data_IF_250341593667
#
_entry.id   IF_250341593667
#
_cell.length_a   1.000
_cell.length_b   1.000
_cell.length_c   1.000
_cell.angle_alpha   90.00
_cell.angle_beta   90.00
_cell.angle_gamma   90.00
#
_symmetry.space_group_name_H-M   'P 1'
#
loop_
_entity.id
_entity.type
_entity.pdbx_description
1 polymer ?
#
# COMPACT_ATOMS: atom_id res chain seq x y z
N UNK A 1 14.93 -37.89 -7.28
CA UNK A 1 14.46 -37.89 -6.13
C UNK A 1 14.39 -38.90 -5.46
N UNK A 2 15.18 -40.08 -5.19
CA UNK A 2 15.12 -41.77 -5.20
C UNK A 2 15.96 -42.12 -4.13
N UNK A 3 16.57 -40.89 -2.70
CA UNK A 3 16.66 -41.39 -1.16
C UNK A 3 16.05 -40.42 -0.25
N UNK A 4 14.65 -40.87 -0.06
CA UNK A 4 14.05 -40.69 0.72
C UNK A 4 14.70 -40.70 2.84
N UNK A 5 15.92 -41.56 2.14
CA UNK A 5 16.84 -41.84 3.25
C UNK A 5 17.89 -40.34 4.16
N UNK A 6 18.11 -40.04 2.76
CA UNK A 6 19.18 -38.02 2.99
C UNK A 6 18.47 -36.97 2.82
N UNK A 7 16.68 -36.89 3.35
CA UNK A 7 16.02 -35.65 3.10
C UNK A 7 16.87 -34.73 4.16
N UNK A 8 17.03 -34.61 5.51
CA UNK A 8 17.28 -33.72 6.35
C UNK A 8 19.03 -33.30 5.90
N UNK A 9 19.90 -33.95 5.49
CA UNK A 9 21.36 -34.31 4.93
C UNK A 9 21.40 -32.93 3.65
N UNK A 10 20.34 -33.38 2.94
CA UNK A 10 20.13 -32.68 1.52
C UNK A 10 19.18 -31.53 1.73
N UNK A 11 19.13 -31.09 2.93
CA UNK A 11 18.07 -29.85 3.35
C UNK A 11 19.22 -28.70 4.09
N UNK A 12 19.98 -29.82 4.80
CA UNK A 12 21.07 -29.18 5.56
C UNK A 12 22.41 -28.78 4.60
N UNK A 13 22.77 -29.28 4.01
CA UNK A 13 23.39 -29.11 2.41
C UNK A 13 22.90 -27.92 1.98
N UNK A 14 21.76 -27.81 1.57
CA UNK A 14 21.24 -26.18 0.93
C UNK A 14 21.17 -25.65 2.00
N UNK A 15 21.03 -25.44 2.91
CA UNK A 15 20.89 -23.95 4.24
C UNK A 15 22.35 -23.90 3.92
N UNK A 16 23.59 -24.50 4.25
CA UNK A 16 24.85 -24.40 4.02
C UNK A 16 25.38 -23.37 3.09
N UNK A 17 24.97 -24.01 2.26
CA UNK A 17 25.53 -23.58 0.55
C UNK A 17 24.53 -21.95 0.05
N UNK A 18 23.67 -22.16 0.84
CA UNK A 18 22.71 -20.56 0.53
C UNK A 18 23.28 -19.78 1.06
N UNK A 19 24.06 -19.76 2.30
CA UNK A 19 24.70 -18.63 3.11
C UNK A 19 25.92 -18.74 2.06
N UNK A 20 26.52 -19.36 1.62
CA UNK A 20 27.82 -19.12 1.09
C UNK A 20 27.34 -18.65 -0.42
N UNK A 21 26.39 -18.48 -0.78
CA UNK A 21 26.13 -18.38 -2.33
C UNK A 21 26.06 -16.66 -2.54
N UNK A 22 26.45 -16.27 -3.48
CA UNK A 22 26.18 -14.59 -4.04
C UNK A 22 24.59 -14.35 -4.32
N UNK A 23 24.60 -12.91 -4.19
CA UNK A 23 23.15 -12.94 -4.24
C UNK A 23 22.02 -13.16 -5.42
N UNK A 24 22.58 -12.86 -6.78
CA UNK A 24 22.43 -14.13 -7.88
C UNK A 24 22.57 -15.47 -7.62
N UNK A 25 22.97 -16.02 -7.18
CA UNK A 25 23.28 -17.55 -6.97
C UNK A 25 22.34 -17.89 -5.47
N UNK A 26 21.50 -17.07 -4.81
CA UNK A 26 20.82 -17.33 -3.74
C UNK A 26 19.67 -17.47 -3.91
N UNK A 27 19.16 -16.55 -5.38
CA UNK A 27 17.32 -16.54 -5.92
C UNK A 27 17.63 -18.62 -6.50
N UNK A 28 18.54 -18.73 -6.66
CA UNK A 28 18.95 -20.13 -8.15
C UNK A 28 17.83 -20.99 -6.39
N UNK A 29 18.54 -20.78 -5.41
CA UNK A 29 18.22 -21.61 -4.10
C UNK A 29 16.83 -21.75 -3.95
N UNK A 30 16.65 -20.40 -3.79
CA UNK A 30 15.06 -20.04 -3.29
C UNK A 30 14.03 -21.00 -4.22
N UNK A 31 14.27 -20.94 -5.67
CA UNK A 31 13.72 -21.70 -6.91
C UNK A 31 13.67 -23.55 -7.05
N UNK A 32 14.97 -23.88 -6.60
CA UNK A 32 15.36 -24.86 -6.19
C UNK A 32 14.26 -26.29 -5.14
N UNK A 33 14.26 -24.99 -3.77
CA UNK A 33 13.56 -24.91 -3.09
C UNK A 33 12.02 -25.14 -3.09
N UNK A 34 11.35 -24.39 -3.79
CA UNK A 34 10.18 -23.84 -4.43
C UNK A 34 9.56 -25.41 -4.92
N UNK A 35 10.73 -25.45 -6.40
CA UNK A 35 10.64 -27.04 -6.98
C UNK A 35 10.55 -28.19 -6.00
N UNK A 36 11.82 -28.59 -5.12
CA UNK A 36 11.42 -29.72 -4.44
C UNK A 36 10.81 -29.75 -3.41
N UNK A 37 10.02 -29.20 -3.16
CA UNK A 37 8.38 -28.80 -1.76
C UNK A 37 7.60 -29.09 -2.87
N UNK A 38 7.31 -28.44 -4.08
CA UNK A 38 6.22 -28.61 -5.25
C UNK A 38 6.35 -30.20 -5.43
N UNK A 39 7.45 -30.91 -5.61
CA UNK A 39 7.39 -32.06 -6.43
C UNK A 39 7.55 -33.36 -5.30
N UNK A 40 7.60 -32.51 -4.18
CA UNK A 40 8.02 -33.67 -2.99
C UNK A 40 6.39 -34.13 -2.30
N UNK A 41 5.07 -32.89 -2.12
CA UNK A 41 3.95 -33.25 -2.20
C UNK A 41 3.28 -34.66 -2.77
N UNK A 42 3.62 -35.09 -3.77
CA UNK A 42 3.32 -36.22 -4.58
C UNK A 42 3.45 -37.35 -4.25
N UNK A 43 4.94 -37.28 -3.48
CA UNK A 43 5.28 -38.71 -2.72
C UNK A 43 5.53 -38.45 -1.53
N UNK A 44 4.99 -37.71 -0.92
CA UNK A 44 5.42 -37.22 0.49
C UNK A 44 6.08 -35.99 1.18
N UNK A 45 5.62 -35.75 2.15
CA UNK A 45 5.89 -34.47 3.22
C UNK A 45 6.78 -33.98 3.65
N UNK A 46 7.89 -35.18 3.79
CA UNK A 46 9.55 -35.07 4.18
C UNK A 46 10.16 -34.16 4.32
N UNK A 47 9.76 -33.56 2.54
CA UNK A 47 11.04 -32.39 2.71
C UNK A 47 10.18 -31.19 2.83
N UNK A 48 9.05 -30.99 3.03
CA UNK A 48 8.72 -29.48 3.21
C UNK A 48 8.85 -29.72 5.04
N UNK A 49 8.58 -30.59 5.84
CA UNK A 49 8.86 -31.24 6.70
C UNK A 49 10.21 -30.25 7.40
N UNK A 50 11.45 -30.86 6.66
CA UNK A 50 12.37 -30.67 7.28
C UNK A 50 13.16 -28.99 6.44
N UNK A 51 12.44 -28.87 5.31
CA UNK A 51 12.58 -27.28 4.45
C UNK A 51 12.04 -26.30 6.00
N UNK A 52 10.55 -26.56 6.56
CA UNK A 52 10.39 -25.64 7.70
C UNK A 52 11.24 -25.43 8.78
N UNK A 53 12.31 -26.17 8.91
CA UNK A 53 12.88 -26.02 10.21
C UNK A 53 14.02 -24.90 9.68
N UNK A 54 14.32 -24.66 8.37
CA UNK A 54 15.84 -24.12 8.19
C UNK A 54 15.02 -22.32 7.20
N UNK A 55 13.76 -22.79 7.01
CA UNK A 55 12.99 -22.01 5.95
C UNK A 55 13.22 -20.28 6.74
N UNK A 56 13.17 -20.33 7.85
CA UNK A 56 13.01 -19.10 8.84
C UNK A 56 14.08 -18.00 8.28
N UNK A 57 14.95 -18.95 8.56
CA UNK A 57 16.30 -18.24 9.10
C UNK A 57 16.97 -18.15 7.59
N UNK A 58 16.81 -19.23 6.86
CA UNK A 58 17.10 -18.76 5.16
C UNK A 58 16.68 -17.28 4.18
N UNK A 59 15.34 -17.43 4.48
CA UNK A 59 14.78 -16.39 3.78
C UNK A 59 15.59 -15.03 4.65
N UNK A 60 14.90 -15.25 6.02
CA UNK A 60 15.44 -13.97 6.49
C UNK A 60 17.27 -13.12 5.94
N UNK A 61 18.40 -14.92 6.01
CA UNK A 61 19.24 -14.03 5.73
C UNK A 61 19.78 -13.47 4.58
N UNK A 62 18.98 -14.59 3.50
CA UNK A 62 18.53 -14.42 2.00
C UNK A 62 17.94 -12.95 1.19
N UNK A 63 17.09 -11.90 2.61
CA UNK A 63 15.85 -11.12 2.10
C UNK A 63 16.78 -9.92 2.79
N UNK A 64 17.61 -9.83 3.51
CA UNK A 64 18.93 -8.83 4.06
C UNK A 64 19.91 -8.29 3.38
N UNK A 65 20.32 -9.29 2.70
CA UNK A 65 21.32 -9.01 1.78
C UNK A 65 20.84 -9.32 0.40
N UNK A 66 20.01 -9.25 -0.32
CA UNK A 66 19.25 -9.32 -1.15
C UNK A 66 19.10 -7.24 -1.82
N UNK A 67 18.69 -7.16 -3.13
CA UNK A 67 18.80 -6.00 -3.49
C UNK A 67 17.22 -5.91 -3.59
N UNK A 68 16.54 -4.84 -3.76
CA UNK A 68 14.93 -4.68 -3.97
C UNK A 68 14.16 -5.60 -4.53
N UNK A 69 14.50 -5.80 -6.15
CA UNK A 69 14.15 -6.54 -6.67
C UNK A 69 14.01 -8.13 -6.36
N UNK A 70 14.83 -8.60 -5.88
CA UNK A 70 14.98 -9.70 -4.94
C UNK A 70 14.10 -10.18 -4.11
N UNK A 71 14.26 -8.95 -3.11
CA UNK A 71 13.04 -9.21 -1.78
C UNK A 71 11.62 -8.98 -2.71
N UNK A 72 11.96 -8.60 -3.74
CA UNK A 72 10.46 -8.33 -4.57
C UNK A 72 9.86 -9.90 -4.59
N UNK A 73 11.06 -10.61 -5.65
CA UNK A 73 11.10 -12.20 -6.30
C UNK A 73 10.99 -13.07 -4.97
N UNK A 74 11.73 -12.78 -3.94
CA UNK A 74 11.10 -13.59 -2.22
C UNK A 74 9.80 -13.62 -1.74
N UNK A 75 9.41 -12.16 -2.01
CA UNK A 75 7.69 -11.85 -1.49
C UNK A 75 6.99 -12.59 -2.25
N UNK A 76 7.28 -12.86 -3.72
CA UNK A 76 6.09 -13.76 -4.66
C UNK A 76 6.32 -15.06 -4.11
N UNK A 77 7.36 -15.54 -3.81
CA UNK A 77 7.56 -17.12 -3.50
C UNK A 77 6.82 -17.42 -2.60
N UNK A 78 6.81 -16.60 -1.36
CA UNK A 78 6.09 -16.74 -0.21
C UNK A 78 4.94 -16.80 -0.62
N UNK A 79 4.43 -15.95 -1.23
CA UNK A 79 2.87 -16.06 -1.95
C UNK A 79 2.40 -17.08 -2.51
N UNK A 80 3.16 -17.47 -3.54
CA UNK A 80 3.02 -18.49 -4.03
C UNK A 80 2.96 -20.30 -3.64
N UNK A 81 3.30 -19.87 -2.21
CA UNK A 81 3.48 -20.89 -1.47
C UNK A 81 2.33 -21.10 -0.34
N UNK A 82 1.94 -19.99 -0.44
CA UNK A 82 0.38 -19.86 0.21
C UNK A 82 -0.80 -20.63 -0.88
N UNK A 83 -0.75 -19.61 -2.10
CA UNK A 83 -1.66 -19.94 -3.04
C UNK A 83 -1.42 -21.69 -3.26
N UNK A 84 -0.47 -22.09 -2.99
CA UNK A 84 -0.21 -23.37 -3.53
C UNK A 84 -0.81 -24.41 -2.36
N UNK A 85 -0.70 -23.73 -1.08
CA UNK A 85 -0.86 -24.92 0.05
C UNK A 85 0.27 -25.98 0.64
N UNK A 86 1.54 -24.95 0.06
CA UNK A 86 2.87 -26.07 0.33
C UNK A 86 3.22 -25.87 1.29
N UNK A 87 3.12 -24.53 2.70
CA UNK A 87 3.00 -24.41 3.98
C UNK A 87 1.97 -24.16 4.47
N UNK A 88 1.78 -24.20 5.85
CA UNK A 88 0.75 -24.04 6.59
C UNK A 88 0.64 -22.32 6.68
N UNK A 89 -0.82 -21.55 7.19
CA UNK A 89 -0.80 -19.80 6.94
C UNK A 89 0.03 -19.52 8.10
N UNK A 90 0.29 -20.15 9.47
CA UNK A 90 0.71 -19.72 10.48
C UNK A 90 2.17 -19.56 10.41
N UNK A 91 2.77 -20.59 9.17
CA UNK A 91 4.08 -20.41 9.04
C UNK A 91 4.47 -19.57 8.09
N UNK A 92 3.70 -19.22 6.85
CA UNK A 92 4.16 -18.29 6.12
C UNK A 92 3.84 -16.71 6.87
N UNK A 93 2.67 -16.84 7.45
CA UNK A 93 2.34 -15.54 8.20
C UNK A 93 4.17 -15.28 9.55
N UNK A 94 4.83 -16.20 10.01
CA UNK A 94 5.85 -16.25 10.64
C UNK A 94 7.05 -15.83 9.90
N UNK A 95 7.03 -16.40 8.66
CA UNK A 95 8.06 -15.86 7.26
C UNK A 95 8.05 -14.91 7.25
N UNK A 96 6.95 -14.07 6.99
CA UNK A 96 6.44 -12.88 6.12
C UNK A 96 7.19 -12.12 7.43
N UNK A 97 6.80 -12.22 8.53
CA UNK A 97 7.09 -11.42 9.94
C UNK A 97 8.63 -10.75 9.90
N UNK A 98 8.81 -12.25 9.51
CA UNK A 98 10.88 -12.26 9.66
C UNK A 98 11.70 -11.59 8.42
N UNK A 99 10.86 -10.85 7.59
CA UNK A 99 11.71 -10.26 6.72
C UNK A 99 10.78 -9.11 6.46
N UNK A 100 9.70 -8.64 6.48
CA UNK A 100 9.07 -7.71 6.68
C UNK A 100 9.46 -6.47 7.74
N UNK A 101 9.64 -6.90 8.71
CA UNK A 101 10.06 -5.90 9.86
C UNK A 101 8.64 -5.66 10.69
N UNK A 102 8.85 -4.92 12.04
CA UNK A 102 8.06 -5.07 13.07
C UNK A 102 7.02 -3.66 12.64
N UNK A 103 6.38 -3.52 11.56
CA UNK A 103 5.71 -2.43 10.74
C UNK A 103 4.67 -2.60 9.73
N UNK A 104 3.67 -2.68 9.51
CA UNK A 104 2.82 -2.73 8.44
C UNK A 104 2.01 -4.48 8.25
N UNK A 105 1.31 -4.84 9.28
CA UNK A 105 0.22 -5.66 9.29
C UNK A 105 -0.95 -4.81 8.26
N UNK A 106 -1.09 -5.05 6.60
CA UNK A 106 -2.28 -4.92 6.27
C UNK A 106 -1.98 -5.17 4.68
N UNK A 107 -2.40 -6.21 4.43
CA UNK A 107 -2.78 -6.30 3.45
C UNK A 107 -3.16 -8.21 3.51
N UNK A 108 -3.93 -8.45 3.70
CA UNK A 108 -5.26 -9.50 2.67
C UNK A 108 -4.21 -10.81 2.05
N UNK A 109 -5.63 -11.80 3.22
CA UNK A 109 -5.91 -13.04 2.44
C UNK A 109 -6.96 -13.50 3.74
N UNK A 110 -8.36 -13.61 2.50
CA UNK A 110 -9.42 -14.11 2.87
C UNK A 110 -10.46 -14.49 1.91
N UNK A 111 -9.71 -15.47 1.47
CA UNK A 111 -10.74 -16.82 0.35
C UNK A 111 -10.25 -17.97 0.65
N UNK A 112 -10.82 -18.17 1.30
CA UNK A 112 -11.94 -19.32 1.66
C UNK A 112 -12.64 -20.45 2.34
N UNK A 113 -13.85 -20.26 3.03
CA UNK A 113 -14.61 -20.97 3.69
C UNK A 113 -14.69 -22.31 4.53
N UNK A 114 -15.54 -22.10 5.62
CA UNK A 114 -16.31 -23.00 6.41
C UNK A 114 -17.14 -21.99 6.84
N UNK A 115 -18.25 -22.75 6.64
CA UNK A 115 -19.64 -22.00 6.45
C UNK A 115 -20.47 -21.55 7.52
N UNK A 116 -20.74 -20.13 7.73
CA UNK A 116 -21.90 -19.21 8.22
C UNK A 116 -22.09 -18.26 7.60
N UNK A 117 -23.37 -18.09 7.40
CA UNK A 117 -24.02 -16.85 6.48
C UNK A 117 -23.42 -15.41 7.32
N UNK A 118 -22.20 -14.66 6.67
CA UNK A 118 -22.01 -13.69 6.61
C UNK A 118 -22.37 -12.69 5.66
N UNK A 119 -22.63 -11.51 5.14
CA UNK A 119 -22.63 -10.54 4.25
C UNK A 119 -21.53 -10.44 3.30
N UNK A 120 -21.28 -10.55 2.44
CA UNK A 120 -19.82 -10.60 1.35
C UNK A 120 -19.93 -8.94 1.53
N UNK A 121 -18.68 -8.13 1.79
CA UNK A 121 -18.96 -6.94 2.00
C UNK A 121 -18.60 -6.64 0.17
N UNK A 122 -19.44 -5.92 -0.08
CA UNK A 122 -19.23 -5.11 -1.48
C UNK A 122 -17.96 -4.64 -1.91
N UNK A 123 -17.25 -5.44 -2.66
CA UNK A 123 -15.77 -5.06 -3.48
C UNK A 123 -16.22 -3.77 -4.11
N UNK A 124 -15.30 -2.50 -3.83
CA UNK A 124 -15.50 -1.77 -4.54
C UNK A 124 -15.55 -1.46 -6.05
N UNK A 125 -16.48 -1.19 -6.79
CA UNK A 125 -16.62 -1.69 -8.21
C UNK A 125 -15.57 -1.18 -9.21
N UNK A 126 -15.17 0.54 -8.75
CA UNK A 126 -14.01 0.92 -8.81
C UNK A 126 -12.97 0.34 -8.95
N UNK A 127 -12.09 -0.50 -7.66
CA UNK A 127 -11.30 -0.87 -7.51
C UNK A 127 -11.08 -2.08 -7.93
N UNK A 128 -12.22 -2.79 -8.44
CA UNK A 128 -12.14 -4.33 -9.01
C UNK A 128 -11.98 -3.86 -10.60
N UNK A 129 -12.35 -2.41 -11.41
CA UNK A 129 -12.27 -2.28 -12.65
C UNK A 129 -11.34 -1.89 -12.93
N UNK A 130 -10.46 -1.05 -11.93
CA UNK A 130 -8.64 -0.86 -11.95
C UNK A 130 -7.92 -1.95 -12.26
N UNK A 131 -8.24 -3.07 -10.85
CA UNK A 131 -7.60 -4.36 -11.25
C UNK A 131 -7.15 -5.04 -12.76
N UNK A 132 -8.83 -5.20 -12.72
CA UNK A 132 -8.79 -5.69 -14.40
C UNK A 132 -7.88 -4.85 -15.46
N UNK A 133 -8.16 -3.71 -15.16
CA UNK A 133 -7.69 -2.31 -16.52
C UNK A 133 -5.65 -3.06 -16.56
N UNK A 134 -5.29 -2.91 -14.77
CA UNK A 134 -3.55 -2.65 -14.75
C UNK A 134 -3.13 -4.37 -15.10
N UNK A 135 -3.62 -5.50 -14.97
CA UNK A 135 -3.56 -6.75 -15.57
C UNK A 135 -3.49 -6.80 -17.05
N UNK A 136 -4.47 -6.11 -17.94
CA UNK A 136 -4.65 -6.22 -19.16
C UNK A 136 -3.28 -5.12 -19.86
N UNK A 137 -2.86 -4.27 -19.43
CA UNK A 137 -2.20 -3.71 -19.63
C UNK A 137 -0.58 -4.77 -19.16
N UNK A 138 -0.19 -5.15 -18.25
CA UNK A 138 0.99 -6.32 -18.22
C UNK A 138 0.79 -7.18 -18.88
N UNK A 139 -0.15 -7.47 -19.29
CA UNK A 139 -0.27 -8.86 -20.47
C UNK A 139 0.03 -8.27 -22.23
N UNK A 140 -0.26 -7.33 -22.12
CA UNK A 140 0.40 -6.51 -23.62
C UNK A 140 1.94 -5.80 -23.33
N UNK A 141 2.24 -5.68 -21.98
CA UNK A 141 3.76 -5.31 -22.34
C UNK A 141 4.67 -6.29 -23.02
N UNK A 142 4.41 -7.35 -22.60
CA UNK A 142 5.32 -8.59 -23.14
C UNK A 142 5.61 -8.43 -24.58
N UNK A 143 4.36 -8.05 -25.51
CA UNK A 143 3.89 -8.13 -26.74
C UNK A 143 4.67 -7.26 -27.42
N UNK A 144 4.66 -5.80 -26.41
CA UNK A 144 4.89 -4.25 -27.14
C UNK A 144 6.88 -4.85 -26.86
N UNK A 145 7.08 -5.04 -25.90
CA UNK A 145 8.51 -5.33 -25.89
C UNK A 145 9.19 -6.33 -27.23
N UNK A 146 8.20 -7.47 -27.07
CA UNK A 146 8.66 -8.72 -28.52
C UNK A 146 9.10 -8.03 -29.57
N UNK A 147 8.00 -7.05 -29.67
CA UNK A 147 7.78 -6.33 -31.07
C UNK A 147 8.70 -5.19 -31.25
N UNK A 148 9.22 -4.57 -30.25
CA UNK A 148 9.78 -3.87 -30.12
C UNK A 148 11.68 -4.34 -30.29
N UNK A 149 11.64 -5.51 -29.94
CA UNK A 149 12.72 -6.35 -29.98
C UNK A 149 13.01 -6.93 -31.76
N UNK A 150 12.04 -7.11 -32.01
CA UNK A 150 12.03 -7.33 -33.33
C UNK A 150 12.78 -6.31 -34.72
N UNK A 151 11.59 -5.09 -34.43
CA UNK A 151 11.71 -3.83 -35.03
C UNK A 151 13.40 -3.58 -34.88
N UNK A 152 13.89 -3.44 -34.05
CA UNK A 152 15.32 -3.34 -33.68
C UNK A 152 16.37 -4.17 -34.45
N UNK A 153 16.08 -5.20 -34.24
CA UNK A 153 17.15 -6.17 -35.28
C UNK A 153 16.64 -6.53 -36.61
N UNK A 154 15.60 -6.08 -37.39
CA UNK A 154 15.96 -6.37 -38.77
C UNK A 154 16.56 -4.51 -39.22
N UNK A 155 15.59 -3.80 -38.19
CA UNK A 155 16.65 -2.28 -38.57
C UNK A 155 18.00 -1.77 -38.58
N UNK A 156 18.31 -3.16 -37.51
CA UNK A 156 19.92 -3.13 -37.69
C UNK A 156 20.48 -3.92 -39.07
N UNK A 157 20.00 -4.87 -39.25
CA UNK A 157 20.09 -5.86 -40.51
C UNK A 157 20.04 -5.06 -41.97
N UNK A 158 19.29 -4.08 -42.13
CA UNK A 158 18.57 -3.40 -43.06
C UNK A 158 18.99 -2.20 -43.64
N UNK A 159 19.30 -1.22 -42.54
CA UNK A 159 19.69 0.36 -42.41
C UNK A 159 21.25 0.35 -41.86
N UNK A 160 21.91 -0.33 -41.12
CA UNK A 160 22.93 -0.55 -40.50
C UNK A 160 23.96 -1.16 -40.93
N UNK A 161 24.04 -1.98 -41.65
CA UNK A 161 24.76 -2.71 -42.78
C UNK A 161 25.10 -2.19 -43.90
N UNK A 162 26.64 -1.96 -43.88
CA UNK A 162 27.79 -1.28 -44.99
C UNK A 162 27.21 -1.79 -46.57
N UNK A 163 27.58 -3.19 -46.40
CA UNK A 163 27.39 -4.30 -47.67
C UNK A 163 25.52 -4.48 -47.88
N UNK A 164 24.88 -3.71 -48.94
CA UNK A 164 23.85 -3.91 -48.86
C UNK A 164 23.43 -4.88 -49.75
N UNK A 165 22.26 -6.30 -49.34
CA UNK A 165 21.93 -7.32 -49.93
C UNK A 165 21.62 -6.87 -51.43
N UNK A 166 21.12 -7.61 -51.81
CA UNK A 166 20.42 -7.71 -53.62
C UNK A 166 18.75 -6.79 -53.88
N UNK A 167 18.88 -6.07 -54.47
CA UNK A 167 18.05 -5.41 -54.46
C UNK A 167 16.15 -6.04 -54.37
N UNK A 168 15.96 -7.04 -54.25
CA UNK A 168 15.19 -7.87 -54.18
C UNK A 168 15.33 -8.37 -52.78
N UNK A 169 16.14 -9.26 -52.33
CA UNK A 169 16.06 -9.05 -50.50
C UNK A 169 15.95 -7.84 -50.10
N UNK A 170 16.73 -6.15 -50.12
CA UNK A 170 16.15 -5.54 -49.39
C UNK A 170 14.91 -5.19 -49.53
N UNK A 171 14.18 -5.06 -50.78
CA UNK A 171 12.79 -4.91 -50.88
C UNK A 171 12.18 -5.48 -49.90
N UNK A 172 11.96 -7.17 -50.06
CA UNK A 172 11.50 -7.63 -48.99
C UNK A 172 11.94 -7.31 -47.92
N UNK A 173 13.02 -7.16 -47.43
CA UNK A 173 13.14 -6.70 -45.78
C UNK A 173 12.65 -5.28 -45.41
N UNK A 174 12.66 -4.54 -46.05
CA UNK A 174 11.97 -3.35 -46.24
C UNK A 174 10.48 -3.36 -46.20
N UNK A 175 9.72 -4.37 -46.65
CA UNK A 175 8.11 -4.53 -46.49
C UNK A 175 8.05 -5.44 -45.85
N UNK A 176 8.91 -6.34 -44.69
CA UNK A 176 8.72 -6.45 -43.33
C UNK A 176 9.15 -5.90 -42.33
N UNK A 177 9.98 -4.76 -42.26
CA UNK A 177 10.33 -3.79 -41.37
C UNK A 177 9.32 -3.32 -41.63
N UNK A 178 8.50 -2.33 -42.45
CA UNK A 178 7.32 -1.76 -42.64
C UNK A 178 5.70 -2.52 -42.04
N UNK A 179 5.92 -3.49 -42.02
CA UNK A 179 5.17 -4.15 -41.28
C UNK A 179 5.00 -4.19 -39.53
N UNK A 180 6.26 -4.10 -39.46
CA UNK A 180 6.88 -4.55 -37.91
C UNK A 180 6.56 -3.63 -37.28
N UNK A 181 6.87 -2.25 -38.00
CA UNK A 181 7.20 -0.78 -37.52
C UNK A 181 5.36 -0.71 -37.50
N UNK A 182 4.42 -0.56 -38.58
CA UNK A 182 3.55 -0.65 -38.24
C UNK A 182 2.54 -0.98 -37.17
N UNK A 183 2.58 -2.67 -36.69
CA UNK A 183 2.16 -3.03 -35.70
C UNK A 183 3.09 -2.67 -34.25
N UNK A 184 3.84 -2.79 -34.20
CA UNK A 184 4.56 -2.14 -33.07
C UNK A 184 3.84 -0.96 -32.77
N UNK A 185 3.72 0.56 -33.89
CA UNK A 185 3.07 1.51 -33.60
C UNK A 185 1.55 1.53 -33.23
N UNK A 186 0.65 0.46 -33.23
CA UNK A 186 -0.31 0.44 -32.81
C UNK A 186 -0.33 -0.13 -31.73
N UNK A 187 0.61 -1.18 -31.46
CA UNK A 187 0.77 -2.17 -30.35
C UNK A 187 1.21 -0.93 -28.79
N UNK A 188 1.65 0.11 -29.22
CA UNK A 188 2.24 1.09 -28.35
C UNK A 188 1.32 2.22 -28.09
N UNK A 189 0.35 2.61 -29.59
CA UNK A 189 -0.47 4.02 -28.91
C UNK A 189 -2.05 3.06 -28.75
N UNK A 190 -2.13 1.89 -28.72
CA UNK A 190 -3.04 0.95 -28.09
C UNK A 190 -3.00 1.28 -26.37
N UNK A 191 -1.18 0.82 -26.51
CA UNK A 191 -1.26 0.89 -24.86
C UNK A 191 -0.69 1.99 -23.68
N UNK A 192 -0.52 3.09 -25.16
CA UNK A 192 -0.60 4.47 -24.20
C UNK A 192 -1.92 4.94 -24.03
N UNK A 193 -3.31 4.41 -24.83
CA UNK A 193 -4.37 4.78 -24.30
C UNK A 193 -4.96 4.47 -22.84
N UNK A 194 -4.26 2.88 -23.27
CA UNK A 194 -5.16 2.04 -21.48
C UNK A 194 -4.42 2.81 -20.46
N UNK A 195 -2.81 3.13 -20.45
CA UNK A 195 -2.32 3.57 -19.87
C UNK A 195 -2.75 4.85 -19.17
N UNK A 196 -3.22 5.70 -20.10
CA UNK A 196 -4.47 7.14 -19.70
C UNK A 196 -5.53 6.95 -19.31
N UNK A 197 -6.14 5.83 -19.82
CA UNK A 197 -6.85 5.66 -19.41
C UNK A 197 -7.26 5.44 -17.76
N UNK A 198 -6.14 4.13 -17.28
CA UNK A 198 -6.39 4.13 -15.69
C UNK A 198 -6.01 5.21 -14.55
N UNK A 199 -4.89 5.93 -15.45
CA UNK A 199 -4.47 7.20 -14.93
C UNK A 199 -5.82 8.48 -14.46
N UNK A 200 -6.68 8.20 -15.55
CA UNK A 200 -7.55 9.18 -15.32
C UNK A 200 -8.59 8.29 -14.25
N UNK A 201 -8.34 7.00 -14.56
CA UNK A 201 -9.35 6.23 -13.13
C UNK A 201 -8.74 6.35 -11.90
N UNK A 202 -7.70 6.29 -11.45
CA UNK A 202 -6.91 6.70 -10.64
C UNK A 202 -7.17 8.01 -9.78
N UNK A 203 -7.12 8.88 -10.84
CA UNK A 203 -7.01 10.11 -10.56
C UNK A 203 -8.96 10.23 -9.94
N UNK A 204 -9.86 9.99 -10.60
CA UNK A 204 -11.10 9.75 -9.91
C UNK A 204 -11.21 9.35 -8.60
N UNK A 205 -10.99 8.44 -8.76
CA UNK A 205 -10.94 7.47 -6.90
C UNK A 205 -9.84 8.06 -6.39
N UNK A 206 -9.12 9.19 -6.29
CA UNK A 206 -8.37 9.90 -5.42
C UNK A 206 -9.13 11.30 -5.24
N UNK A 207 -9.22 11.72 -5.83
CA UNK A 207 -10.88 12.94 -5.59
C UNK A 207 -12.09 12.37 -4.97
N UNK A 208 -12.42 11.02 -5.22
CA UNK A 208 -13.15 10.58 -4.22
C UNK A 208 -13.31 10.35 -2.99
N UNK A 209 -11.65 10.03 -2.95
CA UNK A 209 -11.05 9.73 -1.15
C UNK A 209 -11.08 10.97 -0.42
N UNK A 210 -10.64 12.12 -1.26
CA UNK A 210 -10.65 12.97 -0.61
C UNK A 210 -11.93 13.89 -0.49
N UNK A 211 -12.45 14.40 -0.85
CA UNK A 211 -13.98 14.35 -0.58
C UNK A 211 -14.68 13.82 0.34
N UNK A 212 -14.56 12.50 1.08
CA UNK A 212 -14.86 12.16 1.87
C UNK A 212 -14.29 11.80 3.32
N UNK A 213 -13.16 12.32 3.21
CA UNK A 213 -12.00 12.81 4.32
C UNK A 213 -12.33 14.08 4.26
N UNK A 214 -12.34 15.07 3.21
CA UNK A 214 -13.25 16.39 3.90
C UNK A 214 -14.69 16.68 5.00
N UNK A 215 -15.39 15.49 4.52
CA UNK A 215 -17.18 15.41 5.05
C UNK A 215 -16.57 14.49 6.37
N UNK A 216 -15.67 13.72 6.77
CA UNK A 216 -15.18 13.20 7.95
C UNK A 216 -14.53 13.97 8.85
N UNK A 217 -13.58 14.69 8.63
CA UNK A 217 -13.08 15.81 9.03
C UNK A 217 -14.35 16.82 9.74
N UNK A 218 -15.35 17.39 8.78
CA UNK A 218 -15.95 18.31 9.10
C UNK A 218 -17.04 17.56 10.27
N UNK A 219 -17.45 15.94 10.08
CA UNK A 219 -18.03 15.76 11.39
C UNK A 219 -16.90 14.89 12.38
N UNK A 220 -15.79 15.57 12.79
CA UNK A 220 -14.82 14.49 13.67
C UNK A 220 -15.16 16.45 14.51
N UNK A 221 -15.01 17.66 14.09
CA UNK A 221 -15.40 18.65 13.98
C UNK A 221 -16.60 19.24 15.03
N UNK A 222 -17.46 18.75 14.48
CA UNK A 222 -19.01 19.08 14.96
C UNK A 222 -19.07 18.09 16.59
N UNK A 223 -18.65 16.98 16.15
CA UNK A 223 -18.56 16.15 17.17
C UNK A 223 -18.16 16.62 18.42
N UNK A 224 -16.73 17.01 18.09
CA UNK A 224 -15.68 17.69 18.85
C UNK A 224 -16.49 19.18 19.82
N UNK A 225 -16.72 19.60 19.03
CA UNK A 225 -17.98 20.85 19.30
C UNK A 225 -18.64 20.16 20.22
N UNK A 226 -19.62 19.38 20.05
CA UNK A 226 -20.76 18.59 21.13
C UNK A 226 -20.29 18.10 22.57
N UNK A 227 -19.13 17.76 22.00
CA UNK A 227 -18.17 16.63 23.21
C UNK A 227 -18.08 18.04 24.21
N UNK A 228 -17.33 18.93 23.50
CA UNK A 228 -17.00 20.57 24.77
C UNK A 228 -18.06 20.85 25.22
N UNK A 229 -19.33 21.05 24.65
CA UNK A 229 -20.74 21.82 25.41
C UNK A 229 -21.21 20.93 25.96
N UNK A 230 -21.13 19.70 25.73
CA UNK A 230 -21.71 18.81 27.14
C UNK A 230 -20.38 18.66 28.08
N UNK A 231 -19.60 18.72 28.59
CA UNK A 231 -18.59 19.14 29.59
C UNK A 231 -18.67 20.00 30.25
N UNK A 232 -19.17 21.34 29.38
CA UNK A 232 -19.37 22.71 30.13
C UNK A 232 -20.39 22.58 30.91
N UNK A 233 -21.51 21.65 30.17
CA UNK A 233 -22.78 21.42 30.55
C UNK A 233 -22.85 20.39 32.06
N UNK A 234 -22.00 19.69 32.10
CA UNK A 234 -21.77 18.76 33.47
C UNK A 234 -20.69 19.32 34.49
N UNK A 235 -20.06 20.49 34.24
CA UNK A 235 -19.38 21.46 34.73
C UNK A 235 -20.40 22.39 35.38
N UNK A 236 -21.05 22.51 34.41
CA UNK A 236 -21.90 24.06 35.18
C UNK A 236 -22.67 22.88 36.44
N UNK A 237 -23.53 21.69 35.78
CA UNK A 237 -24.41 21.00 36.85
C UNK A 237 -24.07 20.94 37.85
N UNK A 238 -22.63 20.34 38.28
CA UNK A 238 -21.49 20.39 39.43
C UNK A 238 -21.58 21.13 40.40
N UNK A 239 -20.86 22.17 39.76
CA UNK A 239 -21.34 23.78 40.15
C UNK A 239 -22.69 24.29 40.89
N UNK A 240 -23.98 23.68 40.23
CA UNK A 240 -24.79 24.24 40.85
C UNK A 240 -25.19 23.00 41.98
N UNK A 241 -25.29 22.31 41.97
CA UNK A 241 -25.07 21.33 43.04
C UNK A 241 -23.90 21.38 43.68
N UNK A 242 -22.53 22.21 44.12
CA UNK A 242 -21.48 21.90 44.76
C UNK A 242 -23.07 23.16 45.84
N UNK A 243 -23.02 24.35 44.89
CA UNK A 243 -23.64 25.62 45.53
C UNK A 243 -24.80 24.96 46.10
N UNK A 244 -25.74 24.29 46.10
CA UNK A 244 -27.14 24.01 46.55
C UNK A 244 -26.32 23.29 47.99
N UNK A 245 -25.45 22.20 48.04
CA UNK A 245 -24.82 21.51 49.15
C UNK A 245 -24.70 22.54 50.10
N UNK A 246 -23.61 23.61 49.98
CA UNK A 246 -23.06 24.54 50.71
C UNK A 246 -24.06 25.41 51.24
N UNK A 247 -25.29 25.79 50.64
CA UNK A 247 -26.55 26.87 50.43
C UNK A 247 -27.07 25.68 51.85
N UNK A 248 -27.66 24.33 51.72
CA UNK A 248 -28.11 23.46 52.89
C UNK A 248 -27.23 23.34 54.26
N UNK A 249 -25.90 23.11 54.06
CA UNK A 249 -24.93 23.05 54.89
C UNK A 249 -25.07 24.16 56.39
N UNK A 250 -24.86 25.27 54.98
CA UNK A 250 -25.10 26.78 56.06
C UNK A 250 -26.69 27.29 56.73
N UNK A 251 -27.45 26.70 55.97
CA UNK A 251 -28.95 26.82 56.40
C UNK A 251 -28.87 25.78 58.09
N UNK A 252 -28.69 24.40 57.43
CA UNK A 252 -28.83 23.36 59.16
C UNK A 252 -27.82 24.21 60.23
N UNK A 253 -26.35 24.94 59.84
CA UNK A 253 -25.99 25.41 61.04
C UNK A 253 -26.32 26.47 61.84
N UNK A 254 -26.89 27.39 60.94
CA UNK A 254 -27.76 28.35 61.54
C UNK A 254 -28.95 28.38 62.24
N UNK A 255 -29.67 26.28 62.00
CA UNK A 255 -30.17 26.50 62.73
C UNK A 255 -30.10 25.19 64.24
N UNK A 256 -29.36 24.83 64.31
CA UNK A 256 -28.25 24.02 65.50
C UNK A 256 -27.84 25.48 66.17
N UNK A 257 -27.68 26.59 66.10
CA UNK A 257 -27.52 27.76 66.95
C UNK A 257 -28.23 28.24 67.44
N UNK A 258 -29.31 27.96 67.08
CA UNK A 258 -30.96 27.99 67.83
C UNK A 258 -31.45 27.46 68.77
N UNK A 259 -31.14 25.80 69.06
CA UNK A 259 -31.67 25.07 69.67
C UNK A 259 -30.18 24.43 70.44
N UNK A 260 -30.14 24.61 71.93
CA UNK A 260 -29.47 24.49 73.23
C UNK A 260 -30.24 23.11 73.43
N UNK A 261 -29.74 21.75 72.96
CA UNK A 261 -29.44 20.82 74.06
C UNK A 261 -29.34 19.41 73.16
N UNK A 262 -28.22 18.76 73.45
CA UNK A 262 -27.86 17.12 73.13
C UNK A 262 -28.80 16.19 71.70
N UNK A 263 -27.66 16.00 71.26
CA UNK A 263 -26.97 14.45 71.01
C UNK A 263 -25.83 14.21 70.12
N UNK A 264 -24.68 13.19 70.31
CA UNK A 264 -23.63 13.64 69.07
C UNK A 264 -23.51 12.44 68.31
N UNK A 265 -24.57 11.12 68.60
CA UNK A 265 -23.79 10.31 67.72
C UNK A 265 -25.06 9.73 66.42
N UNK A 266 -25.66 10.84 66.01
CA UNK A 266 -27.13 10.83 64.63
C UNK A 266 -26.57 11.43 64.01
N UNK A 267 -25.78 12.59 63.96
CA UNK A 267 -25.54 13.54 62.72
C UNK A 267 -24.32 12.82 61.90
N UNK A 268 -23.54 12.06 62.59
CA UNK A 268 -22.01 11.73 62.15
C UNK A 268 -22.45 10.72 61.18
N UNK A 269 -23.52 9.52 61.57
CA UNK A 269 -24.40 8.63 60.52
C UNK A 269 -24.80 9.04 59.38
N UNK A 270 -25.92 9.89 59.32
CA UNK A 270 -26.48 10.46 58.38
C UNK A 270 -25.69 11.32 57.07
N UNK A 271 -24.59 11.77 57.69
CA UNK A 271 -23.49 12.32 57.07
C UNK A 271 -22.24 11.63 56.49
N UNK A 272 -22.22 10.35 57.16
CA UNK A 272 -21.83 9.16 56.34
C UNK A 272 -22.64 8.20 55.09
N UNK A 273 -23.77 8.60 55.67
CA UNK A 273 -25.11 7.65 54.79
C UNK A 273 -25.03 8.49 53.45
N UNK A 274 -25.37 9.79 53.65
CA UNK A 274 -25.34 10.61 52.66
C UNK A 274 -23.91 10.57 51.55
N UNK A 275 -22.67 10.91 52.51
CA UNK A 275 -21.50 10.59 51.52
C UNK A 275 -21.45 9.31 50.83
N UNK A 276 -21.65 8.64 51.50
CA UNK A 276 -21.87 7.12 50.61
C UNK A 276 -22.60 6.83 49.18
N UNK A 277 -23.73 8.06 49.32
CA UNK A 277 -25.14 7.72 47.99
C UNK A 277 -24.82 8.56 46.93
N UNK A 278 -23.72 9.35 47.40
CA UNK A 278 -22.76 10.42 46.17
C UNK A 278 -21.41 9.65 45.42
N UNK A 279 -20.93 8.37 46.06
CA UNK A 279 -20.26 7.92 45.82
C UNK A 279 -20.56 6.85 44.03
N UNK A 280 -20.99 7.78 43.00
CA UNK A 280 -21.01 7.29 41.49
C UNK A 280 -19.46 6.88 41.58
N UNK A 281 -19.54 5.76 41.67
CA UNK A 281 -18.09 4.43 41.61
C UNK A 281 -17.05 5.72 40.38
N UNK A 282 -16.01 5.93 40.92
CA UNK A 282 -14.71 7.01 40.29
C UNK A 282 -14.77 6.03 38.90
N UNK A 283 -15.29 6.68 37.96
CA UNK A 283 -14.56 6.10 36.56
C UNK A 283 -13.60 7.20 36.49
N UNK A 284 -12.10 7.51 37.40
CA UNK A 284 -11.65 8.72 37.28
C UNK A 284 -11.26 9.18 35.18
N UNK A 285 -11.63 10.19 35.02
CA UNK A 285 -11.81 10.92 33.53
C UNK A 285 -10.42 11.29 33.36
N UNK A 286 -9.34 11.18 34.68
CA UNK A 286 -7.85 11.74 34.67
C UNK A 286 -6.73 10.50 33.88
N UNK A 287 -7.79 9.28 34.40
CA UNK A 287 -7.17 8.21 34.16
C UNK A 287 -6.66 7.83 32.67
N UNK A 288 -8.21 7.85 32.04
CA UNK A 288 -8.15 7.70 30.57
C UNK A 288 -7.95 8.67 29.58
N UNK A 289 -7.84 10.20 30.27
CA UNK A 289 -7.73 11.05 29.42
C UNK A 289 -5.90 11.48 29.22
N UNK A 290 -5.64 10.65 30.20
CA UNK A 290 -3.86 10.47 29.92
C UNK A 290 -3.70 9.12 29.11
N UNK A 291 -4.04 8.36 29.22
CA UNK A 291 -3.57 7.70 28.30
C UNK A 291 -4.26 7.68 26.74
N UNK A 292 -5.08 8.29 26.49
CA UNK A 292 -5.16 8.74 25.59
C UNK A 292 -4.33 9.88 24.74
N UNK A 293 -4.53 10.63 25.61
CA UNK A 293 -3.59 11.92 25.63
C UNK A 293 -1.58 11.62 25.20
N UNK A 294 -1.23 10.85 26.04
CA UNK A 294 0.02 9.79 25.60
C UNK A 294 0.15 9.13 24.46
N UNK A 295 -1.13 8.55 23.99
CA UNK A 295 -0.85 7.97 23.28
C UNK A 295 -1.04 8.58 21.32
N UNK A 296 -1.76 9.88 21.61
CA UNK A 296 -1.77 11.12 20.54
C UNK A 296 -0.28 11.68 20.93
N UNK A 297 0.36 11.76 22.07
CA UNK A 297 1.68 12.80 21.64
C UNK A 297 2.85 11.80 21.49
N UNK A 298 2.83 10.74 21.73
CA UNK A 298 3.68 9.40 21.18
C UNK A 298 3.11 8.88 19.48
N UNK A 299 2.14 9.66 19.18
CA UNK A 299 1.97 9.51 17.31
C UNK A 299 2.91 10.88 16.91
N UNK A 300 2.92 12.07 17.75
CA UNK A 300 3.42 13.33 17.66
C UNK A 300 4.85 13.38 17.88
N UNK A 301 5.46 12.48 18.19
CA UNK A 301 6.72 12.69 18.84
C UNK A 301 7.89 11.16 18.00
N UNK A 302 7.45 10.97 16.73
CA UNK A 302 8.18 9.87 15.95
C UNK A 302 8.96 11.14 14.51
N UNK A 303 8.30 12.17 14.87
CA UNK A 303 9.27 13.40 14.06
C UNK A 303 10.40 14.17 14.22
N UNK A 304 10.69 13.86 15.63
CA UNK A 304 11.82 14.83 16.25
C UNK A 304 13.23 14.23 16.88
N UNK A 305 13.73 13.29 15.89
CA UNK A 305 15.11 13.12 16.95
C UNK A 305 15.50 12.51 15.40
N UNK A 306 15.94 12.98 14.37
CA UNK A 306 17.12 12.83 13.55
C UNK A 306 17.13 14.05 13.13
N UNK A 307 18.14 15.48 13.05
CA UNK A 307 18.93 16.05 12.40
C UNK A 307 19.97 16.28 13.46
N UNK A 308 21.33 15.53 12.66
CA UNK A 308 22.54 16.16 12.30
C UNK A 308 22.25 15.63 10.92
N UNK A 309 23.02 16.61 10.01
CA UNK A 309 23.75 18.16 10.02
C UNK A 309 23.48 18.89 8.79
N UNK A 310 22.97 20.00 8.56
CA UNK A 310 22.93 20.94 7.52
C UNK A 310 22.11 21.07 6.81
N UNK A 311 21.58 21.85 5.93
CA UNK A 311 21.53 23.58 6.36
C UNK A 311 20.20 24.44 5.94
N UNK A 312 19.27 25.22 6.55
CA UNK A 312 19.01 26.36 6.34
C UNK A 312 18.01 26.45 4.90
N UNK A 313 16.85 26.46 4.64
CA UNK A 313 15.68 27.31 4.41
C UNK A 313 14.76 27.48 4.56
N UNK A 314 13.76 28.48 5.13
CA UNK A 314 12.34 28.27 5.70
C UNK A 314 11.34 28.00 4.77
N UNK A 315 10.48 27.94 4.82
CA UNK A 315 9.18 27.73 3.92
C UNK A 315 7.74 27.96 4.62
N UNK A 316 7.26 29.17 4.03
CA UNK A 316 5.98 30.05 3.89
C UNK A 316 5.08 29.56 3.81
N UNK A 317 3.84 29.20 4.85
CA UNK A 317 2.54 28.47 4.20
C UNK A 317 1.64 29.00 3.09
N UNK A 318 2.02 30.42 2.37
CA UNK A 318 1.26 30.48 0.99
C UNK A 318 1.93 30.16 0.07
N UNK A 319 2.13 29.09 -0.46
CA UNK A 319 2.64 29.19 -2.05
C UNK A 319 1.66 27.81 -2.58
N UNK A 320 0.64 28.47 -3.18
CA UNK A 320 -0.31 27.77 -4.64
C UNK A 320 1.21 26.84 -5.49
N UNK A 321 0.99 25.73 -5.54
CA UNK A 321 1.19 24.92 -7.09
C UNK A 321 1.18 25.95 -8.39
N UNK A 322 1.35 26.83 -8.72
CA UNK A 322 1.21 27.44 -9.95
C UNK A 322 2.49 27.12 -10.84
N UNK A 323 2.18 26.34 -11.51
CA UNK A 323 2.89 25.69 -12.62
C UNK A 323 3.49 26.40 -13.30
N UNK A 324 4.28 26.50 -14.19
CA UNK A 324 5.02 27.60 -14.60
C UNK A 324 4.12 28.48 -15.51
N UNK A 325 4.09 29.24 -16.25
CA UNK A 325 3.28 30.30 -17.41
C UNK A 325 4.06 29.80 -18.49
N UNK A 326 3.77 29.31 -19.19
CA UNK A 326 3.72 28.67 -20.28
C UNK A 326 2.96 30.30 -21.36
N UNK A 327 4.22 31.20 -21.64
CA UNK A 327 3.77 32.80 -22.52
C UNK A 327 5.03 32.57 -23.23
N UNK A 328 5.03 32.53 -24.64
CA UNK A 328 4.84 33.78 -25.58
C UNK A 328 4.31 33.24 -26.63
N UNK A 329 3.13 33.84 -27.00
CA UNK A 329 2.25 34.46 -27.69
C UNK A 329 1.60 34.21 -28.75
N UNK A 330 0.65 34.28 -28.74
CA UNK A 330 -0.65 34.63 -29.72
C UNK A 330 -0.20 35.67 -30.45
N UNK A 331 0.10 35.64 -32.08
CA UNK A 331 0.02 36.67 -33.05
C UNK A 331 0.74 36.69 -34.04
N UNK A 332 1.19 36.16 -35.16
CA UNK A 332 0.63 36.07 -36.63
C UNK A 332 -0.32 34.84 -37.20
N UNK A 333 -0.92 35.79 -38.20
CA UNK A 333 -1.51 34.82 -38.74
C UNK A 333 -1.75 33.63 -39.77
N UNK A 334 -1.97 32.76 -40.21
CA UNK A 334 -2.13 31.84 -41.50
C UNK A 334 -1.11 31.05 -41.91
N UNK A 335 -1.39 30.02 -42.70
CA UNK A 335 -2.85 29.08 -42.82
C UNK A 335 -2.49 27.85 -42.63
N UNK A 336 -3.85 26.73 -42.66
CA UNK A 336 -3.82 25.50 -42.62
C UNK A 336 -3.28 24.56 -43.93
N UNK A 337 -2.37 23.87 -43.79
CA UNK A 337 -1.98 23.03 -44.69
C UNK A 337 -2.54 21.41 -44.87
N UNK A 338 -3.43 21.30 -44.86
CA UNK A 338 -4.49 20.32 -45.50
C UNK A 338 -3.91 20.49 -47.10
N UNK A 339 -2.90 20.46 -48.00
CA UNK A 339 -2.37 20.05 -49.16
C UNK A 339 -0.76 19.84 -48.79
N UNK A 340 -0.33 18.34 -48.88
CA UNK A 340 1.06 18.81 -49.47
C UNK A 340 1.86 16.87 -48.99
N UNK A 341 1.06 16.20 -49.74
CA UNK A 341 1.62 14.93 -50.18
C UNK A 341 0.45 14.27 -51.02
N UNK A 342 0.90 15.36 -52.21
CA UNK A 342 -0.19 14.73 -53.62
C UNK A 342 1.17 15.28 -54.48
N UNK A 343 1.90 14.41 -55.52
CA UNK A 343 2.89 15.31 -56.54
C UNK A 343 4.13 15.11 -56.02
N UNK A 344 4.76 13.59 -55.85
CA UNK A 344 5.89 13.25 -56.76
C UNK A 344 6.23 11.80 -57.03
N UNK A 345 4.98 11.14 -57.24
CA UNK A 345 5.13 10.22 -58.24
C UNK A 345 4.43 9.82 -59.44
N UNK A 346 4.72 10.74 -60.67
CA UNK A 346 4.25 10.86 -61.43
C UNK A 346 5.42 11.94 -62.38
N UNK A 347 7.07 11.41 -62.82
CA UNK A 347 7.93 11.82 -63.17
C UNK A 347 8.76 10.96 -64.04
N UNK A 348 8.42 9.47 -64.21
CA UNK A 348 9.87 8.72 -64.98
C UNK A 348 8.80 7.66 -65.09
N UNK A 349 8.48 7.94 -66.60
CA UNK A 349 7.46 6.85 -67.56
C UNK A 349 7.35 7.31 -69.16
N UNK A 350 8.40 7.97 -69.71
CA UNK A 350 8.65 8.26 -70.90
C UNK A 350 9.81 8.44 -71.36
N UNK A 351 10.55 7.32 -71.54
CA UNK A 351 11.46 6.98 -72.48
C UNK A 351 12.16 5.58 -72.19
N UNK A 352 11.17 4.87 -73.63
CA UNK A 352 12.05 4.16 -74.16
C UNK A 352 10.49 3.23 -74.66
N UNK A 353 10.44 4.25 -75.67
CA UNK A 353 9.73 2.70 -77.29
C UNK A 353 10.52 3.59 -78.13
#
# INVERSE_FOLDING_TARGET
MYHRRHVATSVDIWNRELRKASSARKLSFIYLCNDVCQNSRRKGLEFTQEFKKVLPDAIEHTYRHATADVQGIIRRVVNIWDEREIFDREFLDELRKRFTGPKTLKSEQRVIQSGHTAPSLPCRPDIAKLTASVQSISESESTVHEYKNKVTKIWSEVMEVEEKPSPSILSQQLDHLLRLLTEHQNLVTKNISNRSQIINQLKEIIAQEEMRLRLDNKSLLDTQSKINETKECIEQLRSISIFRYDAIADRNKNKLNGESRSEPNGEIRQKNLLQQQYTIKDIDPKSRSIKLNEKSQQLTKIEDDSQGSSSSSCYDPSIHLTLPPSSFTSGSMLPSETQLFGDSFSLMNDQLQ
#
